data_IF_562383508182
#
_entry.id   IF_562383508182
#
_cell.length_a   1.000
_cell.length_b   1.000
_cell.length_c   1.000
_cell.angle_alpha   90.00
_cell.angle_beta   90.00
_cell.angle_gamma   90.00
#
_symmetry.space_group_name_H-M   'P 1'
#
loop_
_entity.id
_entity.type
_entity.pdbx_description
1 polymer ?
#
# COMPACT_ATOMS: atom_id res chain seq x y z
N UNK A 1 18.49 4.35 -25.56
CA UNK A 1 17.91 3.57 -26.54
C UNK A 1 17.88 2.15 -25.93
N UNK A 2 17.75 1.37 -24.96
CA UNK A 2 17.36 0.36 -24.33
C UNK A 2 16.24 -0.66 -24.90
N UNK A 3 16.46 -1.45 -25.45
CA UNK A 3 15.43 -2.46 -26.22
C UNK A 3 14.53 -2.85 -24.86
N UNK A 4 13.47 -3.07 -25.02
CA UNK A 4 12.39 -3.83 -24.61
C UNK A 4 12.50 -5.08 -25.38
N UNK A 5 12.56 -6.05 -23.91
CA UNK A 5 12.21 -7.53 -24.40
C UNK A 5 11.50 -8.19 -24.13
N UNK A 6 9.92 -8.58 -24.80
CA UNK A 6 8.80 -8.79 -24.29
C UNK A 6 9.26 -10.07 -24.05
N UNK A 7 9.35 -11.19 -23.58
CA UNK A 7 9.03 -12.91 -23.86
C UNK A 7 7.74 -13.40 -23.69
N UNK A 8 6.78 -13.80 -25.01
CA UNK A 8 5.64 -14.06 -24.95
C UNK A 8 5.43 -15.72 -24.13
N UNK A 9 4.57 -15.94 -23.41
CA UNK A 9 4.44 -17.15 -22.34
C UNK A 9 3.38 -17.37 -21.85
N UNK A 10 2.48 -17.22 -22.83
CA UNK A 10 0.49 -17.14 -22.24
C UNK A 10 0.27 -16.03 -20.87
N UNK A 11 1.13 -15.24 -20.99
CA UNK A 11 1.35 -14.28 -20.02
C UNK A 11 1.01 -12.74 -20.51
N UNK A 12 0.08 -12.08 -19.74
CA UNK A 12 -0.43 -10.94 -19.28
C UNK A 12 0.87 -10.03 -19.89
N UNK A 13 0.56 -9.22 -20.60
CA UNK A 13 1.42 -7.80 -21.46
C UNK A 13 1.82 -7.22 -20.01
N UNK A 14 2.55 -7.20 -19.47
CA UNK A 14 3.60 -6.30 -18.05
C UNK A 14 4.16 -5.20 -18.96
N UNK A 15 3.58 -3.96 -18.52
CA UNK A 15 4.18 -2.86 -18.25
C UNK A 15 4.89 -2.30 -17.21
N UNK A 16 6.07 -2.35 -17.03
CA UNK A 16 6.87 -1.78 -16.24
C UNK A 16 7.43 -0.29 -16.41
N UNK A 17 7.24 -0.05 -14.87
CA UNK A 17 7.72 1.76 -15.23
C UNK A 17 8.72 1.63 -14.19
N UNK A 18 9.57 2.89 -14.77
CA UNK A 18 10.36 3.29 -13.40
C UNK A 18 10.18 4.66 -12.52
N UNK A 19 9.89 4.56 -11.40
CA UNK A 19 9.58 5.91 -10.64
C UNK A 19 10.78 6.33 -9.87
N UNK A 20 11.25 7.42 -9.90
CA UNK A 20 12.75 7.77 -9.59
C UNK A 20 11.93 8.69 -8.01
N UNK A 21 13.38 9.21 -7.44
CA UNK A 21 13.34 9.90 -5.88
C UNK A 21 12.47 10.98 -5.74
N UNK A 22 12.30 12.03 -6.67
CA UNK A 22 11.17 13.41 -6.72
C UNK A 22 9.82 13.25 -7.00
N UNK A 23 9.59 12.37 -6.72
CA UNK A 23 7.87 12.12 -6.96
C UNK A 23 6.86 11.35 -6.72
N UNK A 24 5.91 11.72 -6.13
CA UNK A 24 4.40 11.09 -5.94
C UNK A 24 4.14 9.78 -5.95
N UNK A 25 4.43 8.81 -5.52
CA UNK A 25 3.35 7.79 -5.45
C UNK A 25 2.19 8.01 -4.35
N UNK A 26 1.32 7.83 -4.82
CA UNK A 26 0.34 8.37 -4.03
C UNK A 26 -1.07 7.10 -4.18
N UNK A 27 -1.53 6.07 -2.76
CA UNK A 27 -2.90 5.49 -3.30
C UNK A 27 -3.97 6.48 -2.19
N UNK A 28 -5.59 6.43 -2.90
CA UNK A 28 -6.16 6.50 -1.67
C UNK A 28 -7.72 6.77 -3.02
N UNK A 29 -8.83 7.57 -2.50
CA UNK A 29 -9.95 7.72 -3.16
C UNK A 29 -9.87 8.22 -4.59
N UNK A 30 -10.32 7.89 -5.46
CA UNK A 30 -9.95 8.34 -6.91
C UNK A 30 -11.16 9.23 -7.07
N UNK A 31 -10.56 10.18 -7.24
CA UNK A 31 -11.78 11.65 -7.64
C UNK A 31 -13.26 11.84 -7.31
N UNK A 32 -13.83 11.79 -6.50
CA UNK A 32 -15.31 12.57 -6.17
C UNK A 32 -16.28 11.43 -5.37
N UNK A 33 -15.71 9.66 -5.63
CA UNK A 33 -16.52 8.93 -5.33
C UNK A 33 -15.84 8.30 -4.03
N UNK A 34 -16.38 7.41 -3.31
CA UNK A 34 -16.20 6.86 -1.83
C UNK A 34 -15.38 5.75 -2.41
N UNK A 35 -15.82 4.85 -3.17
CA UNK A 35 -16.03 3.58 -3.71
C UNK A 35 -15.34 3.42 -4.72
N UNK A 36 -14.26 3.54 -5.25
CA UNK A 36 -13.40 3.74 -6.32
C UNK A 36 -12.27 4.09 -5.73
N UNK A 37 -10.76 3.16 -6.00
CA UNK A 37 -9.45 3.57 -5.18
C UNK A 37 -8.96 3.78 -6.47
N UNK A 38 -7.18 4.62 -6.11
CA UNK A 38 -6.51 4.39 -7.39
C UNK A 38 -5.43 4.62 -6.36
N UNK A 39 -4.13 3.84 -7.15
CA UNK A 39 -2.29 4.02 -7.24
C UNK A 39 -1.76 4.98 -7.91
N UNK A 40 -1.30 5.76 -7.79
CA UNK A 40 -1.16 6.74 -8.66
C UNK A 40 0.23 7.73 -8.74
N UNK A 41 1.06 7.55 -9.96
CA UNK A 41 2.71 7.83 -9.84
C UNK A 41 3.06 8.65 -11.17
N UNK A 42 4.05 9.43 -11.07
CA UNK A 42 4.59 9.63 -12.82
C UNK A 42 5.80 8.66 -12.59
N UNK A 43 5.98 7.96 -13.98
CA UNK A 43 7.17 7.14 -14.29
C UNK A 43 8.49 8.67 -14.68
N UNK A 44 9.54 7.76 -14.89
CA UNK A 44 10.81 8.56 -15.37
C UNK A 44 10.49 8.88 -16.42
N UNK A 45 9.88 8.78 -17.56
CA UNK A 45 9.47 8.76 -18.80
C UNK A 45 8.68 10.30 -18.31
N UNK A 46 8.39 10.66 -17.05
CA UNK A 46 6.66 11.69 -17.34
C UNK A 46 5.25 10.83 -17.58
N UNK A 47 5.14 9.90 -17.66
CA UNK A 47 3.84 9.22 -17.90
C UNK A 47 3.36 8.90 -16.47
N UNK A 48 2.01 9.94 -16.25
CA UNK A 48 1.18 9.62 -15.29
C UNK A 48 0.56 8.27 -15.42
N UNK A 49 0.67 7.63 -14.47
CA UNK A 49 0.01 6.25 -14.39
C UNK A 49 -1.02 6.04 -13.26
N UNK A 50 -2.43 6.03 -13.25
CA UNK A 50 -3.51 5.89 -12.56
C UNK A 50 -3.82 4.39 -11.85
N UNK A 51 -3.31 3.14 -12.02
CA UNK A 51 -4.59 1.92 -11.40
C UNK A 51 -5.38 2.24 -10.69
N UNK A 52 -6.18 2.22 -11.16
CA UNK A 52 -8.15 2.09 -10.38
C UNK A 52 -7.70 0.53 -9.59
N UNK A 53 -8.02 0.62 -8.28
CA UNK A 53 -8.34 -0.03 -7.16
C UNK A 53 -9.75 -0.35 -7.21
N UNK A 54 -10.37 -1.53 -6.68
CA UNK A 54 -11.48 -1.97 -6.17
C UNK A 54 -11.25 -1.46 -4.47
N UNK A 55 -12.02 -1.84 -3.40
CA UNK A 55 -11.80 -1.39 -2.26
C UNK A 55 -11.13 -2.38 -1.76
N UNK A 56 -11.39 -3.89 -1.94
CA UNK A 56 -10.75 -5.16 -1.44
C UNK A 56 -9.33 -4.93 -2.01
N UNK A 57 -8.76 -4.85 -3.35
CA UNK A 57 -7.35 -4.55 -4.14
C UNK A 57 -6.48 -3.53 -3.01
N UNK A 58 -7.23 -2.32 -3.15
CA UNK A 58 -6.70 -1.13 -2.15
C UNK A 58 -6.90 -1.49 -0.52
N UNK A 59 -7.75 -2.05 0.26
CA UNK A 59 -7.46 -2.73 1.66
C UNK A 59 -6.21 -3.43 1.70
N UNK A 60 -5.67 -4.66 0.00
CA UNK A 60 -4.88 -4.98 0.20
C UNK A 60 -3.51 -4.91 0.08
N UNK A 61 -3.02 -3.71 -0.83
CA UNK A 61 -1.93 -3.04 -1.09
C UNK A 61 -1.97 -2.00 0.55
N UNK A 62 -2.40 -1.13 0.84
CA UNK A 62 -2.71 -1.00 2.21
C UNK A 62 -2.23 -1.59 3.62
N UNK A 63 -2.65 -2.78 3.69
CA UNK A 63 -2.38 -3.95 4.48
C UNK A 63 -0.74 -4.41 4.01
N UNK A 64 -0.31 -4.48 2.90
CA UNK A 64 0.80 -4.75 2.31
C UNK A 64 2.05 -3.84 2.38
N UNK A 65 1.30 -2.82 2.32
CA UNK A 65 2.36 -1.35 2.71
C UNK A 65 2.50 -1.23 3.89
N UNK A 66 1.37 -0.91 4.67
CA UNK A 66 1.58 -0.77 6.12
C UNK A 66 1.93 -1.42 7.30
N UNK A 67 1.73 -3.22 6.94
CA UNK A 67 1.96 -4.30 8.05
C UNK A 67 3.29 -4.89 7.10
N UNK A 68 3.98 -4.57 6.37
CA UNK A 68 5.37 -5.42 5.96
C UNK A 68 6.42 -4.61 6.42
N UNK A 69 7.13 -4.76 7.58
CA UNK A 69 8.29 -4.94 8.17
C UNK A 69 9.42 -5.39 6.93
N UNK A 70 9.91 -4.16 6.62
CA UNK A 70 10.99 -4.49 5.34
C UNK A 70 11.72 -5.77 5.54
N UNK A 71 11.96 -7.05 4.22
CA UNK A 71 12.05 -8.56 4.38
C UNK A 71 12.95 -9.30 5.36
N UNK A 72 13.76 -8.64 5.63
CA UNK A 72 14.96 -8.69 6.33
C UNK A 72 14.97 -8.77 7.82
N UNK A 73 13.66 -8.20 8.02
CA UNK A 73 13.21 -7.21 9.81
C UNK A 73 12.75 -8.33 10.51
N UNK A 74 13.86 -9.42 11.17
CA UNK A 74 13.64 -10.65 11.85
C UNK A 74 13.54 -10.45 13.28
N UNK A 75 13.14 -8.70 13.71
CA UNK A 75 13.09 -8.52 15.00
C UNK A 75 12.06 -8.80 15.18
N UNK A 76 11.99 -9.46 17.20
CA UNK A 76 10.44 -9.49 17.76
C UNK A 76 9.96 -8.18 17.89
N UNK A 77 10.34 -6.87 17.56
CA UNK A 77 9.71 -5.86 17.35
C UNK A 77 8.94 -5.96 15.69
N UNK A 78 9.67 -6.28 15.00
CA UNK A 78 8.88 -7.08 13.59
C UNK A 78 7.56 -7.87 14.11
N UNK A 79 7.56 -8.56 14.92
CA UNK A 79 6.66 -9.85 14.92
C UNK A 79 5.73 -8.89 16.01
N UNK A 80 5.59 -7.96 16.74
CA UNK A 80 5.17 -7.22 17.72
C UNK A 80 4.29 -6.84 17.09
N UNK A 81 5.02 -5.90 15.71
CA UNK A 81 4.10 -4.80 15.21
C UNK A 81 3.21 -5.62 13.97
N UNK A 82 3.05 -6.93 13.53
CA UNK A 82 1.99 -7.28 12.70
C UNK A 82 1.51 -8.15 13.75
N UNK A 83 1.63 -8.58 14.86
CA UNK A 83 0.55 -9.51 15.49
C UNK A 83 -0.30 -8.09 16.04
N UNK A 84 0.32 -6.85 16.34
CA UNK A 84 -0.70 -5.49 16.68
C UNK A 84 -1.73 -5.43 15.44
N UNK A 85 -1.25 -5.12 14.33
CA UNK A 85 -1.76 -5.04 13.54
C UNK A 85 -3.23 -6.10 13.06
N UNK A 86 -2.49 -7.45 13.17
CA UNK A 86 -3.29 -8.53 12.72
C UNK A 86 -4.48 -8.14 14.29
N UNK A 87 -4.32 -7.98 14.95
CA UNK A 87 -5.59 -7.95 16.47
C UNK A 87 -6.52 -6.36 16.06
N UNK A 88 -5.52 -5.27 15.75
CA UNK A 88 -6.59 -4.28 15.41
C UNK A 88 -7.46 -4.22 14.14
N UNK A 89 -7.25 -5.30 13.02
CA UNK A 89 -8.00 -5.49 12.30
C UNK A 89 -9.56 -6.59 12.62
N UNK A 90 -9.55 -7.00 13.64
CA UNK A 90 -10.41 -7.94 14.54
C UNK A 90 -11.03 -7.27 15.18
N UNK A 91 -10.67 -6.33 15.69
CA UNK A 91 -11.15 -4.97 17.27
C UNK A 91 -12.43 -4.40 16.54
N UNK A 92 -13.32 -4.12 17.52
CA UNK A 92 -14.49 -2.96 16.87
C UNK A 92 -14.01 -1.84 17.47
N UNK A 93 -14.74 -0.56 16.66
CA UNK A 93 -13.99 0.14 17.13
C UNK A 93 -13.89 0.82 18.32
N UNK A 94 -14.67 0.27 19.44
CA UNK A 94 -14.68 0.56 20.47
C UNK A 94 -13.35 0.05 21.40
N UNK A 95 -13.15 -1.28 21.21
CA UNK A 95 -11.69 -1.53 21.33
C UNK A 95 -10.38 -1.13 20.59
N UNK A 96 -10.90 -0.68 19.29
CA UNK A 96 -10.00 0.30 19.19
C UNK A 96 -8.98 1.49 19.90
N UNK A 97 -10.10 2.24 19.73
CA UNK A 97 -10.08 3.42 20.53
C UNK A 97 -9.42 2.93 22.24
N UNK A 98 -9.87 2.00 22.67
CA UNK A 98 -9.37 1.94 24.26
C UNK A 98 -7.45 1.25 24.37
N UNK A 99 -7.59 0.47 22.82
CA UNK A 99 -6.59 0.02 22.50
C UNK A 99 -5.09 1.29 22.28
N UNK A 100 -5.60 2.74 21.45
CA UNK A 100 -5.33 3.85 21.28
C UNK A 100 -5.14 4.06 22.43
N UNK A 101 -6.03 4.36 23.42
CA UNK A 101 -5.86 5.14 24.43
C UNK A 101 -4.50 4.80 25.49
N UNK A 102 -4.38 3.65 25.52
CA UNK A 102 -3.55 2.96 26.26
C UNK A 102 -2.18 2.90 25.80
N UNK A 103 -1.89 2.47 24.61
CA UNK A 103 -0.83 2.86 23.69
C UNK A 103 -0.77 4.25 23.71
N UNK A 104 -1.09 5.44 24.03
CA UNK A 104 -1.16 6.84 24.18
C UNK A 104 -1.46 8.00 23.39
N UNK A 105 -2.80 8.17 22.91
CA UNK A 105 -3.49 8.16 21.65
C UNK A 105 -4.11 9.44 22.27
N UNK A 106 -4.08 10.34 23.32
CA UNK A 106 -4.07 11.23 23.85
C UNK A 106 -3.27 12.34 23.56
N UNK A 107 -2.02 12.11 23.56
CA UNK A 107 -1.18 13.28 22.89
C UNK A 107 -0.78 13.02 21.57
N UNK A 108 -1.50 13.56 20.55
CA UNK A 108 -1.12 13.81 19.13
C UNK A 108 -2.45 14.25 18.71
#
# INVERSE_FOLDING_TARGET
MSADRTRAGRGLETRTFRVGPERTVAYGPAASGREEWALRFTADSGERVAVRLDEDAMYALWTEVHNVPWPRDETERGDLRREVAARAERADAETLRQVLDVLGGDQL
#
